data_IF_679740619839
#
_entry.id   IF_679740619839
#
_cell.length_a   1.000
_cell.length_b   1.000
_cell.length_c   1.000
_cell.angle_alpha   90.00
_cell.angle_beta   90.00
_cell.angle_gamma   90.00
#
_symmetry.space_group_name_H-M   'P 1'
#
loop_
_entity.id
_entity.type
_entity.pdbx_description
1 polymer ?
#
# COMPACT_ATOMS: atom_id res chain seq x y z
N UNK A 1 19.27 3.92 10.84
CA UNK A 1 19.42 4.85 10.49
C UNK A 1 18.40 6.01 9.98
N UNK A 2 17.90 6.91 10.65
CA UNK A 2 16.79 7.89 10.38
C UNK A 2 16.96 9.07 9.38
N UNK A 3 15.91 9.37 8.95
CA UNK A 3 16.35 10.44 7.92
C UNK A 3 14.38 11.27 8.54
N UNK A 4 14.66 12.56 9.07
CA UNK A 4 13.82 13.61 10.04
C UNK A 4 13.34 14.11 9.28
N UNK A 5 13.97 15.04 8.53
CA UNK A 5 14.25 16.30 7.66
C UNK A 5 13.48 16.21 6.30
N UNK A 6 13.03 17.40 6.09
CA UNK A 6 11.98 17.05 4.60
C UNK A 6 13.40 17.53 3.62
N UNK A 7 13.60 17.81 2.16
CA UNK A 7 14.36 18.64 1.32
C UNK A 7 15.60 17.78 1.57
N UNK A 8 16.11 16.35 2.01
CA UNK A 8 17.23 15.49 1.70
C UNK A 8 17.16 14.35 0.90
N UNK A 9 17.81 14.51 0.73
CA UNK A 9 18.92 13.22 -0.63
C UNK A 9 20.12 12.52 0.17
N UNK A 10 19.96 11.51 0.22
CA UNK A 10 20.92 10.26 0.50
C UNK A 10 21.13 9.52 -1.04
N UNK A 11 22.51 10.07 -1.39
CA UNK A 11 22.71 10.00 -2.70
C UNK A 11 24.19 8.72 -2.10
N UNK A 12 24.14 7.85 -3.04
CA UNK A 12 25.16 6.91 -3.37
C UNK A 12 26.21 7.37 -4.41
N UNK A 13 27.17 6.63 -5.14
CA UNK A 13 27.61 6.84 -6.00
C UNK A 13 27.23 5.85 -6.74
N UNK A 14 26.00 4.74 -6.60
CA UNK A 14 25.72 3.74 -7.81
C UNK A 14 25.87 2.52 -6.76
N UNK A 15 25.08 1.70 -6.97
CA UNK A 15 23.97 0.70 -6.27
C UNK A 15 25.41 -0.64 -6.03
N UNK A 16 26.57 -0.45 -6.50
CA UNK A 16 27.90 -1.67 -6.87
C UNK A 16 28.32 -0.87 -6.46
N UNK A 17 28.83 0.48 -6.21
CA UNK A 17 29.85 1.78 -5.37
C UNK A 17 29.67 1.71 -4.09
N UNK A 18 28.52 1.94 -3.82
CA UNK A 18 28.23 2.46 -2.07
C UNK A 18 26.99 1.21 -1.68
N UNK A 19 27.94 0.55 -0.65
CA UNK A 19 26.95 -0.32 0.13
C UNK A 19 26.90 0.12 1.11
N UNK A 20 25.48 0.27 2.29
CA UNK A 20 25.72 0.78 3.56
C UNK A 20 25.34 -0.76 4.05
N UNK A 21 26.53 -1.44 4.96
CA UNK A 21 26.36 -2.42 5.26
C UNK A 21 25.72 -2.87 6.77
N UNK A 22 24.13 -3.03 7.03
CA UNK A 22 23.92 -3.37 8.50
C UNK A 22 24.46 -4.83 9.23
N UNK A 23 25.04 -4.81 10.03
CA UNK A 23 25.37 -5.72 10.77
C UNK A 23 24.63 -6.44 11.81
N UNK A 24 23.57 -6.00 12.72
CA UNK A 24 22.55 -6.01 13.22
C UNK A 24 21.12 -5.75 12.79
N UNK A 25 20.02 -6.79 12.66
CA UNK A 25 18.63 -6.15 12.43
C UNK A 25 18.12 -5.34 13.58
N UNK A 26 16.94 -4.50 13.03
CA UNK A 26 16.31 -3.40 14.14
C UNK A 26 15.97 -4.35 15.44
N UNK A 27 15.59 -5.17 15.92
CA UNK A 27 15.12 -5.87 17.03
C UNK A 27 16.80 -5.84 17.73
N UNK A 28 17.98 -5.58 17.45
CA UNK A 28 18.98 -5.91 18.19
C UNK A 28 19.50 -4.56 18.10
N UNK A 29 19.72 -3.65 16.70
CA UNK A 29 20.44 -2.33 16.90
C UNK A 29 19.18 -1.26 17.63
N UNK A 30 18.12 -0.92 17.22
CA UNK A 30 17.59 -0.25 17.94
C UNK A 30 16.38 -0.92 19.31
N UNK A 31 15.56 -1.92 18.97
CA UNK A 31 14.38 -1.80 20.50
C UNK A 31 13.65 -3.69 20.04
N UNK A 32 13.55 -4.33 20.63
CA UNK A 32 12.33 -5.32 20.25
C UNK A 32 10.93 -4.91 20.08
N UNK A 33 9.57 -5.23 19.61
CA UNK A 33 9.05 -4.50 19.23
C UNK A 33 7.74 -6.31 18.63
N UNK A 34 7.71 -6.89 19.98
CA UNK A 34 6.73 -7.98 19.86
C UNK A 34 5.43 -7.41 19.96
N UNK A 35 3.85 -8.14 19.58
CA UNK A 35 2.95 -8.05 20.15
C UNK A 35 3.00 -9.26 20.83
N UNK A 36 1.45 -9.02 21.51
CA UNK A 36 0.77 -9.95 22.71
C UNK A 36 1.15 -11.56 22.58
N UNK A 37 0.88 -11.83 21.51
CA UNK A 37 1.22 -13.07 20.48
C UNK A 37 2.38 -13.57 20.13
N UNK A 38 3.36 -12.32 21.09
CA UNK A 38 5.03 -12.87 20.46
C UNK A 38 5.62 -12.85 18.92
N UNK A 39 4.55 -12.30 18.28
CA UNK A 39 4.56 -11.66 16.75
C UNK A 39 5.47 -10.53 16.81
N UNK A 40 6.76 -10.86 15.91
CA UNK A 40 7.41 -9.51 16.01
C UNK A 40 7.06 -8.44 14.90
N UNK A 41 6.74 -7.46 15.03
CA UNK A 41 6.30 -6.41 14.58
C UNK A 41 7.13 -5.51 13.18
N UNK A 42 8.80 -6.54 13.41
CA UNK A 42 9.47 -5.81 12.23
C UNK A 42 9.46 -6.90 11.17
N UNK A 43 8.74 -7.64 11.72
CA UNK A 43 8.03 -8.62 9.95
C UNK A 43 7.77 -7.79 8.84
N UNK A 44 6.90 -6.52 9.36
CA UNK A 44 5.93 -5.95 8.53
C UNK A 44 6.09 -4.55 8.40
N UNK A 45 6.88 -4.15 9.07
CA UNK A 45 7.40 -2.47 9.53
C UNK A 45 8.43 -1.99 9.93
N UNK A 46 8.86 -0.82 9.75
CA UNK A 46 10.13 -0.20 10.06
C UNK A 46 11.47 -0.61 9.20
N UNK A 47 12.28 0.29 9.32
CA UNK A 47 13.33 0.07 7.72
C UNK A 47 14.75 0.19 8.87
N UNK A 48 16.08 -0.94 8.01
CA UNK A 48 17.31 -0.08 8.46
C UNK A 48 17.85 1.48 7.71
N UNK A 49 17.21 1.85 6.95
CA UNK A 49 16.65 3.33 6.87
C UNK A 49 15.28 3.53 6.97
N UNK A 50 15.09 4.68 7.74
CA UNK A 50 13.88 4.94 8.00
C UNK A 50 13.50 6.78 8.19
N UNK A 51 12.78 6.85 6.64
CA UNK A 51 11.90 8.04 7.35
C UNK A 51 10.96 8.50 7.23
N UNK A 52 11.15 9.17 8.25
CA UNK A 52 9.76 9.35 9.65
C UNK A 52 9.96 11.06 10.06
N UNK A 53 8.96 11.16 10.42
CA UNK A 53 9.22 12.35 11.45
C UNK A 53 9.78 12.14 13.08
N UNK A 54 10.02 12.84 13.24
CA UNK A 54 11.29 12.80 14.48
C UNK A 54 9.44 12.74 15.48
N UNK A 55 8.45 13.32 15.29
CA UNK A 55 7.45 13.34 16.35
C UNK A 55 6.63 11.86 16.25
N UNK A 56 6.55 11.73 15.07
CA UNK A 56 5.97 10.36 14.33
C UNK A 56 6.58 9.14 15.17
N UNK A 57 7.86 9.42 15.05
CA UNK A 57 8.76 8.19 15.77
C UNK A 57 8.12 8.13 17.54
N UNK A 58 9.08 9.55 17.93
CA UNK A 58 8.66 9.54 19.39
C UNK A 58 7.00 9.06 20.01
N UNK A 59 5.93 9.21 19.31
CA UNK A 59 4.79 8.88 19.82
C UNK A 59 4.55 7.52 19.86
N UNK A 60 5.34 6.53 18.19
CA UNK A 60 5.58 5.65 18.29
C UNK A 60 5.90 4.89 19.16
N UNK A 61 7.16 5.25 19.79
CA UNK A 61 7.80 4.76 21.42
C UNK A 61 7.39 4.56 22.67
N UNK A 62 6.46 5.53 22.32
CA UNK A 62 5.76 5.76 23.69
C UNK A 62 4.48 4.91 23.94
N UNK A 63 4.08 4.72 22.67
CA UNK A 63 2.77 3.78 22.20
C UNK A 63 3.56 2.15 22.21
N UNK A 64 4.80 2.41 22.10
CA UNK A 64 5.40 0.75 22.10
C UNK A 64 4.92 0.26 20.72
N UNK A 65 4.49 1.09 19.81
CA UNK A 65 4.44 0.57 18.65
C UNK A 65 2.74 -0.07 18.29
N UNK A 66 1.76 -0.31 19.64
CA UNK A 66 1.08 -0.34 19.87
C UNK A 66 -0.37 0.37 19.19
N UNK A 67 -0.06 1.17 19.03
CA UNK A 67 -1.54 1.90 18.28
C UNK A 67 -1.01 2.38 16.91
N UNK A 68 -1.95 3.49 16.53
CA UNK A 68 -1.74 3.84 15.34
C UNK A 68 -0.66 4.22 14.49
N UNK A 69 -0.05 3.14 13.50
CA UNK A 69 1.16 3.58 12.41
C UNK A 69 0.91 5.24 11.68
N UNK A 70 -0.45 5.58 11.62
CA UNK A 70 -0.65 6.61 10.82
C UNK A 70 -0.39 8.25 11.19
N UNK A 71 -0.82 8.61 10.30
CA UNK A 71 -0.29 10.72 10.63
C UNK A 71 -0.58 11.10 11.93
N UNK A 72 0.00 12.23 12.17
CA UNK A 72 -0.18 12.63 13.75
C UNK A 72 -1.77 14.15 13.65
N UNK A 73 -2.81 13.60 12.96
CA UNK A 73 -3.61 14.78 12.34
C UNK A 73 -3.62 16.04 13.62
N UNK A 74 -3.34 17.25 12.85
CA UNK A 74 -3.80 18.47 13.62
C UNK A 74 -5.57 18.83 13.48
N UNK A 75 -5.96 20.08 13.75
CA UNK A 75 -6.65 20.52 13.68
C UNK A 75 -7.90 20.02 13.01
N UNK A 76 -9.21 20.41 13.04
CA UNK A 76 -10.17 20.27 11.72
C UNK A 76 -10.26 21.76 11.27
N UNK A 77 -10.01 21.54 10.21
CA UNK A 77 -9.63 23.07 9.03
C UNK A 77 -10.91 23.65 8.69
N UNK A 78 -11.83 22.28 8.12
CA UNK A 78 -13.14 22.16 7.53
C UNK A 78 -14.16 20.92 7.50
N UNK A 79 -15.44 21.13 7.56
CA UNK A 79 -16.47 19.86 7.66
C UNK A 79 -16.80 20.07 6.03
N UNK A 80 -16.67 18.77 5.27
CA UNK A 80 -17.03 18.54 3.84
C UNK A 80 -18.72 18.49 3.73
N UNK A 81 -19.05 18.67 2.54
CA UNK A 81 -20.64 18.60 2.20
C UNK A 81 -20.24 17.21 1.35
N UNK A 82 -21.68 16.61 1.19
CA UNK A 82 -21.76 15.63 -0.23
C UNK A 82 -20.97 16.16 -1.19
N UNK A 83 -20.11 14.53 -2.04
CA UNK A 83 -19.66 14.41 -2.87
C UNK A 83 -19.98 13.00 -3.67
N UNK A 84 -19.64 13.17 -5.22
CA UNK A 84 -19.31 11.51 -5.92
C UNK A 84 -18.61 11.62 -6.09
N UNK A 85 -17.53 10.42 -5.91
CA UNK A 85 -16.51 9.72 -6.52
C UNK A 85 -16.19 10.12 -7.96
N UNK A 86 -15.21 10.67 -8.18
CA UNK A 86 -14.24 11.49 -9.42
C UNK A 86 -14.57 12.54 -9.01
N UNK A 87 -15.07 13.68 -8.90
CA UNK A 87 -15.57 15.00 -8.06
C UNK A 87 -13.78 15.12 -7.93
N UNK A 88 -13.86 16.86 -8.19
CA UNK A 88 -12.70 17.05 -8.09
C UNK A 88 -12.99 18.48 -6.90
N UNK A 89 -14.27 19.21 -7.14
CA UNK A 89 -14.51 20.37 -6.01
C UNK A 89 -15.06 19.61 -4.71
N UNK A 90 -15.22 20.56 -3.55
CA UNK A 90 -15.72 19.84 -2.56
C UNK A 90 -16.30 21.25 -1.84
N UNK A 91 -17.76 21.15 -1.41
CA UNK A 91 -18.05 22.77 -1.01
C UNK A 91 -17.68 22.41 0.81
N UNK A 92 -16.96 22.83 1.64
CA UNK A 92 -16.72 23.27 3.17
C UNK A 92 -17.30 24.00 3.76
N UNK A 93 -17.28 23.81 5.25
CA UNK A 93 -17.55 24.41 5.44
C UNK A 93 -16.90 26.88 5.69
N UNK A 94 -16.09 26.46 5.73
CA UNK A 94 -14.78 27.45 5.68
C UNK A 94 -14.09 27.49 4.67
N UNK A 95 -13.14 28.31 4.14
CA UNK A 95 -11.78 28.42 3.44
C UNK A 95 -10.64 29.07 4.33
N UNK A 96 -11.08 29.61 5.12
CA UNK A 96 -10.51 30.52 6.29
C UNK A 96 -8.98 29.97 6.68
N UNK A 97 -9.07 28.72 6.86
CA UNK A 97 -7.50 28.45 6.97
C UNK A 97 -7.31 27.43 5.92
N UNK A 98 -7.70 27.46 4.85
CA UNK A 98 -7.00 26.51 3.59
C UNK A 98 -6.34 27.24 2.81
N UNK A 99 -5.91 27.31 2.02
CA UNK A 99 -4.79 27.64 0.87
C UNK A 99 -4.28 26.63 -0.26
N UNK A 100 -4.64 27.19 -1.09
CA UNK A 100 -3.40 26.75 -2.60
C UNK A 100 -2.31 25.73 -2.03
N UNK A 101 -2.28 24.98 -2.59
CA UNK A 101 -1.23 24.02 -2.20
C UNK A 101 -1.33 23.87 -0.94
N UNK A 102 -1.72 23.51 -0.31
CA UNK A 102 -1.68 22.81 1.03
C UNK A 102 -2.08 21.27 1.03
N UNK A 103 -1.16 20.67 1.75
CA UNK A 103 -1.36 18.85 2.15
C UNK A 103 -2.56 19.32 3.60
N UNK A 104 -3.77 18.58 3.13
CA UNK A 104 -4.34 18.25 3.85
C UNK A 104 -5.16 16.88 3.85
N UNK A 105 -5.89 16.18 5.16
CA UNK A 105 -6.22 14.92 5.04
C UNK A 105 -7.85 14.80 5.25
N UNK A 106 -8.44 14.71 3.91
CA UNK A 106 -9.76 14.03 3.74
C UNK A 106 -10.25 13.05 4.71
N UNK A 107 -10.56 13.10 5.98
CA UNK A 107 -10.74 12.13 7.08
C UNK A 107 -12.36 11.98 6.75
N UNK A 108 -12.80 10.52 6.44
CA UNK A 108 -13.77 10.23 6.65
C UNK A 108 -14.55 9.03 7.82
N UNK A 109 -15.73 9.36 8.70
CA UNK A 109 -15.96 8.53 9.58
C UNK A 109 -15.93 7.00 8.93
N UNK A 110 -15.92 5.77 9.92
CA UNK A 110 -16.27 4.40 9.24
C UNK A 110 -17.91 4.10 10.40
N UNK A 111 -18.80 4.34 9.79
CA UNK A 111 -19.68 4.03 11.21
C UNK A 111 -20.00 2.46 11.36
N UNK A 112 -20.59 2.08 12.39
CA UNK A 112 -20.99 0.47 12.45
C UNK A 112 -21.57 0.38 11.74
N UNK A 113 -22.40 0.59 10.75
CA UNK A 113 -23.46 0.26 9.51
C UNK A 113 -22.37 -0.52 8.49
N UNK A 114 -21.15 -0.44 8.41
CA UNK A 114 -20.37 -0.86 7.08
C UNK A 114 -20.72 0.06 6.33
N UNK A 115 -21.24 1.48 5.81
CA UNK A 115 -21.66 1.62 5.07
C UNK A 115 -20.60 2.06 4.00
N UNK A 116 -18.92 2.50 4.56
CA UNK A 116 -18.45 3.26 4.11
C UNK A 116 -17.62 1.76 3.27
N UNK A 117 -17.47 0.81 3.89
CA UNK A 117 -16.63 -0.55 3.78
C UNK A 117 -17.32 -1.02 2.39
N UNK A 118 -18.25 -1.37 2.67
CA UNK A 118 -19.31 -1.81 1.48
C UNK A 118 -19.21 -1.09 -0.05
N UNK A 119 -19.10 0.08 0.17
CA UNK A 119 -18.44 0.77 -0.37
C UNK A 119 -17.26 0.98 -1.44
N UNK A 120 -16.52 1.23 -0.56
CA UNK A 120 -15.05 0.80 -0.85
C UNK A 120 -14.73 -0.95 -1.38
N UNK A 121 -15.43 -1.42 -1.10
CA UNK A 121 -16.00 -2.91 -2.00
C UNK A 121 -16.96 -2.82 -3.57
N UNK A 122 -17.16 -1.79 -3.76
CA UNK A 122 -17.82 -1.34 -4.96
C UNK A 122 -19.46 -1.93 -4.90
N UNK A 123 -20.19 -1.79 -3.58
CA UNK A 123 -21.78 -1.78 -3.36
C UNK A 123 -22.00 -3.20 -4.05
N UNK A 124 -21.16 -4.23 -4.50
CA UNK A 124 -22.06 -5.44 -5.27
C UNK A 124 -22.85 -6.42 -4.21
N UNK A 125 -23.82 -6.87 -5.09
CA UNK A 125 -24.21 -7.40 -3.93
C UNK A 125 -23.93 -8.58 -2.75
N UNK A 126 -23.40 -9.35 -2.95
CA UNK A 126 -22.86 -9.63 -1.77
C UNK A 126 -21.84 -8.89 -0.28
N UNK A 127 -21.52 -7.59 -0.56
CA UNK A 127 -20.98 -7.05 0.73
C UNK A 127 -22.18 -7.03 1.54
N UNK A 128 -23.56 -6.78 1.07
CA UNK A 128 -24.30 -6.90 2.03
C UNK A 128 -25.14 -7.98 2.88
N UNK A 129 -24.48 -9.03 2.97
CA UNK A 129 -24.30 -10.38 3.16
C UNK A 129 -23.33 -10.37 3.62
N UNK A 130 -22.05 -10.12 3.89
CA UNK A 130 -20.80 -9.86 4.54
C UNK A 130 -21.12 -9.62 5.57
N UNK A 131 -20.53 -10.97 6.92
CA UNK A 131 -20.42 -10.76 7.95
C UNK A 131 -19.38 -9.72 8.21
N UNK A 132 -19.01 -8.30 8.34
CA UNK A 132 -18.40 -7.71 8.62
C UNK A 132 -17.87 -7.74 9.93
N UNK A 133 -18.39 -7.44 11.31
CA UNK A 133 -18.38 -7.50 12.35
C UNK A 133 -17.15 -9.20 13.27
N UNK A 134 -17.61 -9.63 12.25
CA UNK A 134 -16.62 -11.19 12.57
C UNK A 134 -15.42 -11.59 11.57
N UNK A 135 -16.07 -10.93 10.02
CA UNK A 135 -14.96 -11.36 9.43
C UNK A 135 -14.08 -10.67 8.84
N UNK A 136 -14.42 -9.43 9.15
CA UNK A 136 -13.88 -8.26 8.77
C UNK A 136 -13.64 -7.54 10.73
N UNK A 137 -13.54 -7.71 11.55
CA UNK A 137 -13.62 -6.93 13.29
C UNK A 137 -12.53 -5.62 12.91
N UNK A 138 -11.13 -6.01 12.44
CA UNK A 138 -10.12 -4.93 11.95
C UNK A 138 -10.54 -3.78 11.93
N UNK A 139 -11.94 -3.58 10.40
CA UNK A 139 -12.20 -3.07 9.95
C UNK A 139 -13.86 -2.11 10.57
N UNK A 140 -14.39 -2.98 10.95
CA UNK A 140 -15.41 -3.32 11.63
C UNK A 140 -15.86 -2.08 12.83
N UNK A 141 -16.38 -0.81 12.71
CA UNK A 141 -16.76 0.12 13.84
C UNK A 141 -17.68 -0.73 15.06
N UNK A 142 -17.15 -0.82 16.27
CA UNK A 142 -17.91 -1.28 17.61
C UNK A 142 -17.41 -2.89 17.27
N UNK A 143 -16.78 -3.13 16.74
CA UNK A 143 -16.46 -4.34 16.84
C UNK A 143 -15.54 -4.96 17.90
N UNK A 144 -15.43 -6.35 18.23
CA UNK A 144 -14.03 -6.05 19.51
C UNK A 144 -13.11 -5.92 19.33
N UNK A 145 -12.44 -6.04 17.63
CA UNK A 145 -11.45 -5.83 17.54
C UNK A 145 -10.61 -4.72 16.08
N UNK A 146 -11.56 -3.99 16.82
CA UNK A 146 -11.10 -2.59 15.48
C UNK A 146 -10.03 -2.45 16.00
N UNK A 147 -9.39 -1.69 14.69
CA UNK A 147 -8.07 -1.40 14.77
C UNK A 147 -8.49 -0.01 14.64
N UNK A 148 -7.42 1.39 15.57
CA UNK A 148 -8.37 2.53 15.92
C UNK A 148 -7.80 3.41 14.54
N UNK A 149 -6.99 3.01 13.73
CA UNK A 149 -6.56 3.52 12.17
C UNK A 149 -7.88 3.05 11.15
N UNK A 150 -8.46 2.20 11.25
CA UNK A 150 -9.49 1.93 10.38
C UNK A 150 -10.74 2.34 10.83
N UNK A 151 -10.93 2.57 11.79
CA UNK A 151 -12.34 3.93 12.72
C UNK A 151 -12.72 5.43 11.73
N UNK A 152 -11.93 5.50 10.99
CA UNK A 152 -11.76 6.78 10.11
C UNK A 152 -10.72 6.25 8.75
N UNK A 153 -11.12 6.72 7.86
CA UNK A 153 -10.65 6.80 6.46
C UNK A 153 -9.87 7.62 5.80
N UNK A 154 -8.58 8.23 6.01
CA UNK A 154 -7.27 9.45 6.36
C UNK A 154 -7.19 9.05 4.61
N UNK A 155 -7.28 10.30 3.77
CA UNK A 155 -6.90 10.48 2.15
C UNK A 155 -6.47 11.57 1.72
N UNK A 156 -4.79 11.82 2.57
CA UNK A 156 -4.30 12.93 2.21
C UNK A 156 -4.63 13.58 0.55
N UNK A 157 -4.58 14.81 0.48
CA UNK A 157 -4.57 15.61 -0.56
C UNK A 157 -4.25 17.35 -0.87
N UNK A 158 -4.00 17.73 -2.08
CA UNK A 158 -3.37 19.01 -2.33
C UNK A 158 -5.22 19.49 -2.27
N UNK A 159 -4.92 20.96 -1.60
CA UNK A 159 -6.09 21.70 -2.24
C UNK A 159 -5.41 22.63 -3.84
N UNK A 160 -5.03 22.07 -4.87
CA UNK A 160 -5.08 22.80 -6.17
C UNK A 160 -5.70 24.47 -6.17
N UNK A 161 -6.56 24.73 -5.56
CA UNK A 161 -7.41 26.03 -5.64
C UNK A 161 -8.54 26.25 -4.26
N UNK A 162 -8.54 27.56 -4.16
CA UNK A 162 -9.62 27.97 -2.83
C UNK A 162 -10.44 28.79 -3.93
N UNK A 163 -11.80 28.05 -4.45
CA UNK A 163 -12.72 29.13 -5.27
C UNK A 163 -13.53 29.90 -5.06
N UNK A 164 -13.54 30.23 -3.49
CA UNK A 164 -14.36 31.30 -2.90
C UNK A 164 -14.27 30.45 -1.31
N UNK A 165 -15.23 31.15 -0.43
CA UNK A 165 -15.16 31.14 1.11
C UNK A 165 -15.99 29.90 1.55
N UNK A 166 -16.30 28.86 0.35
CA UNK A 166 -16.71 27.58 1.28
C UNK A 166 -16.41 26.64 -0.51
N UNK A 167 -15.92 26.72 -0.99
CA UNK A 167 -15.53 26.28 -2.14
C UNK A 167 -14.24 26.06 -2.77
N UNK A 168 -13.59 24.64 -2.81
CA UNK A 168 -11.87 24.38 -2.81
C UNK A 168 -12.13 23.26 -3.92
N UNK A 169 -11.13 23.50 -4.75
CA UNK A 169 -10.20 22.29 -6.20
C UNK A 169 -9.29 21.43 -5.09
N UNK A 170 -9.29 19.95 -5.32
CA UNK A 170 -8.52 19.32 -5.19
C UNK A 170 -7.72 18.61 -6.04
N UNK A 171 -6.26 18.34 -6.13
CA UNK A 171 -5.35 18.16 -6.93
C UNK A 171 -5.60 16.95 -7.59
N UNK A 172 -6.41 15.87 -6.55
CA UNK A 172 -6.54 14.77 -7.19
C UNK A 172 -8.60 14.55 -7.21
N UNK A 173 -8.58 13.50 -8.00
CA UNK A 173 -10.37 13.49 -8.03
C UNK A 173 -10.64 12.58 -6.58
N UNK A 174 -11.53 12.68 -6.15
CA UNK A 174 -12.18 11.86 -5.09
C UNK A 174 -12.18 10.77 -5.17
N UNK A 175 -12.07 9.43 -4.06
CA UNK A 175 -11.89 7.68 -4.43
C UNK A 175 -12.95 7.56 -4.31
N UNK A 176 -14.20 8.06 -3.24
CA UNK A 176 -15.31 7.54 -3.11
C UNK A 176 -16.08 8.75 -2.63
N UNK A 177 -17.56 8.29 -2.53
CA UNK A 177 -18.62 9.17 -2.33
C UNK A 177 -18.53 9.52 -0.96
N UNK A 178 -18.78 11.09 -0.76
CA UNK A 178 -19.01 11.54 0.56
C UNK A 178 -20.59 11.68 0.85
N UNK A 179 -20.75 11.34 1.66
CA UNK A 179 -22.22 11.26 2.44
C UNK A 179 -22.57 12.04 3.62
N UNK A 180 -23.95 12.57 4.19
CA UNK A 180 -24.20 13.26 5.24
C UNK A 180 -24.17 12.14 6.45
N UNK A 181 -24.49 11.00 6.32
CA UNK A 181 -24.17 9.67 6.95
C UNK A 181 -22.98 8.98 7.23
N UNK A 182 -21.65 9.50 6.75
CA UNK A 182 -20.43 9.47 6.56
C UNK A 182 -19.65 10.87 7.00
N UNK A 183 -19.65 11.43 8.29
CA UNK A 183 -19.23 12.53 8.13
C UNK A 183 -17.75 12.77 7.81
N UNK A 184 -17.32 13.77 7.12
CA UNK A 184 -16.28 13.75 6.66
C UNK A 184 -15.96 15.38 6.52
N UNK A 185 -14.17 15.45 7.13
CA UNK A 185 -13.51 16.80 7.11
C UNK A 185 -11.96 16.84 6.72
N UNK A 186 -11.95 17.79 6.50
CA UNK A 186 -10.55 18.68 6.19
C UNK A 186 -9.63 18.57 7.03
N UNK A 187 -8.79 17.65 7.38
CA UNK A 187 -7.96 17.41 8.65
C UNK A 187 -6.59 18.45 8.10
N UNK A 188 -5.80 19.10 9.37
CA UNK A 188 -4.72 19.42 9.17
C UNK A 188 -3.54 17.90 8.91
N UNK A 189 -2.98 17.65 8.52
CA UNK A 189 -1.62 16.44 8.64
C UNK A 189 -0.78 16.51 9.25
N UNK A 190 -0.65 17.40 10.59
CA UNK A 190 0.35 17.35 11.02
C UNK A 190 1.64 17.07 10.78
N UNK A 191 2.63 17.22 11.84
CA UNK A 191 3.94 16.78 11.55
C UNK A 191 4.43 15.72 10.47
N UNK A 192 5.18 16.18 9.38
CA UNK A 192 5.41 14.97 8.34
C UNK A 192 6.76 15.64 7.84
N UNK A 193 7.42 14.28 6.78
CA UNK A 193 8.36 14.82 6.23
C UNK A 193 7.95 14.47 5.21
N UNK A 194 8.91 14.81 3.88
CA UNK A 194 8.60 15.08 2.41
C UNK A 194 9.73 15.44 1.68
N UNK A 195 9.66 15.44 0.01
CA UNK A 195 10.75 15.65 -0.33
C UNK A 195 11.83 14.83 0.11
N UNK A 196 12.20 13.41 0.40
CA UNK A 196 12.89 12.90 0.58
C UNK A 196 13.62 11.73 -0.13
N UNK A 197 15.03 11.85 -0.39
CA UNK A 197 15.46 10.92 -1.73
C UNK A 197 16.22 9.93 -1.16
N UNK A 198 16.27 8.77 -1.62
CA UNK A 198 16.97 7.94 -1.59
C UNK A 198 17.88 7.15 -2.62
N UNK A 199 18.99 7.40 -2.85
CA UNK A 199 19.76 7.47 -4.46
C UNK A 199 20.88 6.37 -4.52
N UNK A 200 20.68 5.55 -5.61
CA UNK A 200 22.00 4.88 -6.00
C UNK A 200 22.91 4.37 -5.22
N UNK A 201 22.51 3.63 -4.33
CA UNK A 201 22.77 2.42 -3.05
C UNK A 201 22.52 1.08 -3.06
N UNK A 202 23.08 0.37 -2.47
CA UNK A 202 22.68 -1.11 -1.91
C UNK A 202 22.76 -0.68 0.02
N UNK A 203 21.37 -1.57 0.20
CA UNK A 203 21.00 -1.66 1.36
C UNK A 203 21.98 -3.19 1.59
N UNK A 204 22.78 -3.60 2.34
CA UNK A 204 22.97 -4.87 2.46
C UNK A 204 23.06 -4.83 3.95
N UNK A 205 22.08 -6.19 4.31
CA UNK A 205 22.01 -6.68 6.33
C UNK A 205 23.15 -7.88 5.96
N UNK A 206 23.74 -8.21 6.96
CA UNK A 206 24.44 -9.51 7.38
C UNK A 206 23.37 -10.75 6.83
N UNK A 207 24.09 -11.69 6.21
CA UNK A 207 23.56 -12.85 6.01
C UNK A 207 22.86 -13.68 7.16
N UNK A 208 21.68 -14.04 7.14
CA UNK A 208 21.33 -14.82 8.62
C UNK A 208 19.77 -15.34 7.69
N UNK A 209 20.07 -16.71 8.43
CA UNK A 209 18.61 -17.48 8.14
C UNK A 209 17.12 -16.48 8.36
N UNK A 210 16.68 -16.53 7.13
CA UNK A 210 15.15 -16.20 7.37
C UNK A 210 14.32 -17.48 8.94
N UNK A 211 13.78 -16.32 9.99
CA UNK A 211 13.07 -16.89 10.74
C UNK A 211 11.91 -17.70 10.28
N UNK A 212 10.97 -18.15 11.37
CA UNK A 212 9.24 -18.56 11.36
C UNK A 212 8.30 -17.36 10.74
N UNK A 213 7.64 -17.38 10.00
CA UNK A 213 6.18 -16.70 10.12
C UNK A 213 6.27 -15.37 11.35
N UNK A 214 6.22 -14.10 10.63
CA UNK A 214 6.01 -13.16 12.08
C UNK A 214 7.18 -13.54 13.29
N UNK A 215 7.65 -13.84 12.93
CA UNK A 215 9.08 -13.97 14.09
C UNK A 215 10.56 -13.11 13.43
N UNK A 216 10.51 -12.06 12.27
CA UNK A 216 11.57 -12.10 11.90
C UNK A 216 12.03 -10.43 12.68
N UNK A 217 13.22 -10.61 13.12
CA UNK A 217 13.92 -9.86 13.92
C UNK A 217 14.16 -8.78 13.13
N UNK A 218 13.94 -7.84 11.73
CA UNK A 218 14.03 -6.57 11.18
C UNK A 218 15.19 -6.45 10.46
N UNK A 219 15.62 -7.31 9.86
CA UNK A 219 16.64 -7.15 8.75
C UNK A 219 15.71 -6.52 7.77
N UNK A 220 15.11 -5.14 7.36
CA UNK A 220 14.80 -4.74 6.46
C UNK A 220 15.53 -3.82 5.81
N UNK A 221 15.11 -3.05 5.07
CA UNK A 221 15.26 -2.45 3.60
C UNK A 221 15.31 -0.99 4.12
N UNK A 222 14.23 -0.16 3.70
CA UNK A 222 14.01 1.63 3.25
C UNK A 222 12.63 1.36 3.79
N UNK A 223 12.20 2.19 4.86
CA UNK A 223 11.20 2.00 5.15
C UNK A 223 10.42 3.71 4.74
N UNK A 224 9.50 3.96 4.28
CA UNK A 224 8.75 5.40 4.44
C UNK A 224 7.60 5.36 5.24
N UNK A 225 7.33 5.95 6.15
CA UNK A 225 6.31 6.32 7.38
C UNK A 225 5.46 7.37 7.56
N UNK A 226 4.18 7.78 7.50
CA UNK A 226 3.58 9.41 7.65
C UNK A 226 4.22 10.20 7.09
N UNK A 227 5.19 9.89 5.49
CA UNK A 227 5.55 10.98 4.64
C UNK A 227 4.73 11.00 3.30
N UNK A 228 5.21 12.08 2.98
CA UNK A 228 4.23 12.37 1.88
C UNK A 228 5.40 12.96 0.69
N UNK A 229 5.18 12.87 -0.59
CA UNK A 229 6.31 13.54 -2.15
C UNK A 229 7.71 12.62 -1.86
N UNK A 230 8.05 11.54 -0.95
CA UNK A 230 9.63 11.22 -1.38
C UNK A 230 9.92 9.97 -2.21
N UNK A 231 11.04 9.61 -1.99
CA UNK A 231 11.71 8.96 -3.17
C UNK A 231 12.56 7.66 -3.28
N UNK A 232 12.32 6.88 -3.94
CA UNK A 232 13.68 6.07 -4.00
C UNK A 232 14.41 5.39 -5.37
N UNK A 233 15.53 5.70 -5.82
CA UNK A 233 15.73 5.30 -7.50
C UNK A 233 17.35 4.68 -7.14
N UNK A 234 17.16 3.61 -7.88
CA UNK A 234 18.56 2.69 -8.04
C UNK A 234 18.90 2.34 -6.75
N UNK A 235 18.11 2.16 -6.09
CA UNK A 235 18.21 1.12 -4.64
C UNK A 235 18.03 -0.26 -4.78
N UNK A 236 19.12 -0.40 -3.89
CA UNK A 236 19.15 -2.47 -3.63
C UNK A 236 19.20 -2.83 -2.36
N UNK A 237 18.04 -3.26 -2.11
CA UNK A 237 17.98 -4.00 -0.94
C UNK A 237 18.70 -5.28 -0.80
N UNK A 238 19.50 -6.20 -0.21
CA UNK A 238 20.24 -7.18 0.18
C UNK A 238 19.88 -7.95 1.39
N UNK A 239 19.52 -9.47 1.59
CA UNK A 239 19.28 -10.02 2.47
C UNK A 239 18.43 -9.70 3.77
N UNK A 240 17.14 -9.52 3.00
CA UNK A 240 16.07 -8.87 3.75
C UNK A 240 14.82 -9.48 4.48
N UNK A 241 14.61 -9.13 5.46
CA UNK A 241 13.17 -9.75 6.08
C UNK A 241 11.91 -8.78 5.21
N UNK A 242 12.07 -7.32 5.01
CA UNK A 242 11.09 -6.57 4.60
C UNK A 242 12.07 -5.75 3.66
N UNK A 243 11.95 -5.81 2.26
CA UNK A 243 12.82 -4.39 1.61
C UNK A 243 12.82 -3.71 1.17
N UNK A 244 11.76 -3.09 0.72
CA UNK A 244 10.84 -1.71 0.51
C UNK A 244 9.58 -1.69 1.69
N UNK A 245 9.41 -0.82 1.88
CA UNK A 245 7.92 -0.49 2.89
C UNK A 245 7.49 0.68 2.97
N UNK A 246 6.29 0.80 2.95
CA UNK A 246 5.57 2.06 2.50
C UNK A 246 4.08 1.72 4.04
N UNK A 247 4.02 2.73 4.99
CA UNK A 247 3.38 2.77 5.61
C UNK A 247 2.45 4.19 6.09
N UNK A 248 1.30 4.35 5.81
CA UNK A 248 0.89 5.62 5.65
C UNK A 248 1.25 6.49 4.78
N UNK A 249 1.24 6.29 3.71
CA UNK A 249 2.67 7.31 2.65
C UNK A 249 1.41 7.64 1.76
N UNK A 250 1.97 8.91 1.41
CA UNK A 250 1.15 9.58 -0.08
C UNK A 250 1.90 9.77 -1.09
N UNK A 251 2.07 9.59 -2.59
CA UNK A 251 2.72 10.02 -3.58
C UNK A 251 4.31 9.74 -3.36
N UNK A 252 4.44 8.69 -2.58
CA UNK A 252 6.21 7.77 -2.72
C UNK A 252 6.49 7.56 -3.56
N UNK A 253 7.60 7.41 -4.88
CA UNK A 253 8.03 6.76 -5.88
C UNK A 253 8.90 5.98 -5.81
N UNK A 254 9.18 4.38 -5.65
CA UNK A 254 10.61 4.08 -6.01
C UNK A 254 10.47 3.40 -7.47
N UNK A 255 11.57 3.96 -7.71
CA UNK A 255 11.99 3.61 -9.49
C UNK A 255 13.55 2.58 -9.34
N UNK A 256 13.66 1.78 -10.21
CA UNK A 256 14.41 0.97 -10.56
C UNK A 256 14.78 0.36 -9.38
N UNK A 257 14.00 0.04 -8.62
CA UNK A 257 14.53 -0.89 -7.32
C UNK A 257 15.03 -2.14 -7.03
N UNK A 258 15.67 -2.88 -6.28
CA UNK A 258 16.10 -3.93 -6.55
C UNK A 258 15.96 -5.00 -5.02
N UNK A 259 15.18 -6.00 -5.01
CA UNK A 259 15.23 -6.95 -4.09
C UNK A 259 15.86 -8.78 -4.25
N UNK A 260 17.41 -8.45 -3.34
CA UNK A 260 17.79 -9.41 -4.00
C UNK A 260 18.57 -10.57 -2.47
N UNK A 261 19.53 -11.34 -3.05
CA UNK A 261 20.31 -12.69 -1.50
C UNK A 261 19.21 -13.49 -1.18
N UNK A 262 19.25 -13.60 0.31
CA UNK A 262 18.21 -14.47 0.63
C UNK A 262 16.80 -13.93 0.57
N UNK A 263 16.26 -15.31 0.89
CA UNK A 263 14.58 -15.11 1.09
C UNK A 263 13.97 -14.48 1.89
N UNK A 264 13.39 -13.72 1.31
CA UNK A 264 12.33 -12.56 2.09
C UNK A 264 10.80 -13.15 2.98
N UNK A 265 10.67 -12.27 3.90
CA UNK A 265 9.31 -12.40 4.38
C UNK A 265 8.47 -11.45 3.48
N UNK A 266 8.38 -10.10 3.18
CA UNK A 266 7.90 -9.28 2.02
C UNK A 266 9.24 -8.71 0.78
N UNK A 267 9.16 -8.60 0.23
CA UNK A 267 9.98 -8.01 -1.01
C UNK A 267 8.95 -6.31 -0.85
N UNK A 268 8.17 -6.17 -1.12
CA UNK A 268 7.48 -5.19 -0.55
C UNK A 268 6.17 -5.26 0.51
N UNK A 269 6.12 -3.98 1.24
CA UNK A 269 5.14 -3.93 1.91
C UNK A 269 4.45 -2.28 2.09
N UNK A 270 3.23 -2.47 1.44
CA UNK A 270 2.41 -0.97 1.02
C UNK A 270 1.40 -1.17 2.07
N UNK A 271 1.06 -0.23 3.38
CA UNK A 271 -0.04 -0.96 4.37
C UNK A 271 -0.33 0.52 4.78
N UNK A 272 -1.42 0.35 5.39
CA UNK A 272 -2.07 1.61 6.79
C UNK A 272 -2.27 2.46 5.75
N UNK A 273 -3.68 2.85 4.99
CA UNK A 273 -4.21 3.62 4.00
C UNK A 273 -2.46 4.38 3.36
N UNK A 274 -1.67 3.67 2.51
CA UNK A 274 -0.94 3.99 2.00
C UNK A 274 -1.92 4.62 0.19
N UNK A 275 -1.31 5.45 0.09
CA UNK A 275 -2.22 6.16 -1.02
C UNK A 275 -1.24 6.65 -2.03
N UNK A 276 -1.88 6.88 -3.53
CA UNK A 276 -1.09 7.19 -4.67
C UNK A 276 0.52 6.86 -4.88
N UNK A 277 0.71 5.98 -4.25
CA UNK A 277 2.01 6.00 -4.87
C UNK A 277 2.43 5.40 -6.06
N UNK A 278 3.88 5.45 -6.35
CA UNK A 278 4.13 4.73 -7.45
C UNK A 278 5.62 3.66 -7.13
N UNK A 279 5.62 2.55 -8.26
CA UNK A 279 6.87 1.59 -8.29
C UNK A 279 6.80 1.23 -9.52
N UNK A 280 7.82 1.88 -10.08
CA UNK A 280 8.13 1.67 -11.77
C UNK A 280 9.76 1.46 -11.84
N UNK A 281 10.06 0.01 -12.39
CA UNK A 281 10.72 -0.44 -12.91
C UNK A 281 11.39 -1.22 -11.24
N UNK A 282 11.14 -2.40 -10.88
CA UNK A 282 11.53 -3.20 -10.25
C UNK A 282 11.98 -4.56 -10.00
N UNK A 283 12.51 -4.73 -9.46
CA UNK A 283 12.98 -6.60 -9.50
C UNK A 283 12.77 -7.11 -8.19
N UNK A 284 12.33 -8.43 -8.26
CA UNK A 284 12.66 -9.62 -7.71
C UNK A 284 13.83 -10.48 -7.68
N UNK A 285 14.68 -10.60 -7.31
CA UNK A 285 15.97 -11.76 -8.34
C UNK A 285 15.40 -13.30 -7.44
N UNK A 286 16.08 -13.84 -8.13
CA UNK A 286 15.57 -15.53 -7.81
C UNK A 286 16.79 -15.60 -6.07
N UNK A 287 16.32 -16.44 -5.41
CA UNK A 287 16.65 -16.40 -4.08
C UNK A 287 17.98 -16.82 -3.92
N UNK A 288 19.11 -16.23 -3.34
CA UNK A 288 20.03 -17.04 -3.43
C UNK A 288 20.30 -18.13 -2.07
N UNK A 289 19.68 -18.02 -1.19
CA UNK A 289 19.49 -18.80 -0.36
C UNK A 289 17.88 -18.84 -0.31
N UNK A 290 17.33 -20.01 -0.41
CA UNK A 290 15.60 -20.24 -0.27
C UNK A 290 15.26 -20.25 0.63
N UNK A 291 13.78 -19.97 0.54
CA UNK A 291 12.53 -20.21 1.54
C UNK A 291 12.63 -21.41 2.21
N UNK A 292 12.99 -21.33 3.91
CA UNK A 292 12.78 -22.11 4.31
C UNK A 292 11.28 -23.12 4.93
N UNK A 293 11.23 -24.80 4.65
CA UNK A 293 10.04 -25.26 4.74
C UNK A 293 9.01 -24.22 5.87
N UNK A 294 7.95 -24.22 5.42
CA UNK A 294 6.91 -23.55 6.09
C UNK A 294 6.89 -22.32 6.27
N UNK A 295 7.98 -21.77 6.43
CA UNK A 295 7.73 -20.04 5.96
C UNK A 295 7.15 -19.39 4.77
N UNK A 296 7.06 -18.21 4.60
CA UNK A 296 5.80 -17.86 3.37
C UNK A 296 6.72 -16.19 3.05
N UNK A 297 6.96 -16.30 1.76
CA UNK A 297 7.33 -15.54 1.01
C UNK A 297 5.88 -14.08 0.20
N UNK A 298 5.65 -13.48 0.85
CA UNK A 298 4.82 -12.39 0.01
C UNK A 298 4.93 -11.74 -1.50
N UNK A 299 6.06 -11.52 -1.52
CA UNK A 299 6.25 -10.78 -2.79
C UNK A 299 5.40 -9.03 -2.43
N UNK A 300 4.56 -8.82 -3.28
CA UNK A 300 4.31 -7.47 -3.59
C UNK A 300 2.50 -7.73 -2.30
N UNK A 301 3.53 -7.10 -0.99
CA UNK A 301 2.24 -6.84 -0.65
C UNK A 301 1.49 -5.24 -0.41
N UNK A 302 0.07 -5.80 -0.97
CA UNK A 302 -0.81 -4.69 -0.61
C UNK A 302 -1.80 -4.43 0.12
N UNK A 303 -2.10 -4.03 1.53
CA UNK A 303 -3.26 -3.97 2.59
C UNK A 303 -3.82 -2.63 2.90
N UNK A 304 -4.82 -3.32 3.54
CA UNK A 304 -4.74 -2.45 4.76
C UNK A 304 -5.72 -0.45 4.24
N UNK A 305 -6.39 -0.73 3.37
CA UNK A 305 -7.65 0.25 2.94
C UNK A 305 -6.08 0.82 2.43
N UNK A 306 -5.55 0.69 1.81
CA UNK A 306 -4.35 1.11 0.82
C UNK A 306 -4.94 1.44 -0.53
N UNK A 307 -4.89 2.89 -1.41
CA UNK A 307 -5.42 2.61 -2.80
C UNK A 307 -5.14 3.62 -3.70
N UNK A 308 -4.99 3.32 -4.72
CA UNK A 308 -4.25 4.31 -5.80
C UNK A 308 -3.10 4.38 -6.38
N UNK A 309 -2.58 3.10 -5.58
CA UNK A 309 -1.04 2.28 -5.73
C UNK A 309 -0.88 1.98 -7.38
N UNK A 310 0.01 2.45 -7.65
CA UNK A 310 0.79 0.95 -8.90
C UNK A 310 1.92 1.38 -9.08
N UNK A 311 1.91 -0.28 -9.13
CA UNK A 311 3.07 -1.26 -9.29
C UNK A 311 3.40 -1.64 -11.12
N UNK A 312 4.53 -1.12 -11.94
CA UNK A 312 4.87 -1.35 -13.14
C UNK A 312 6.39 -1.32 -14.00
N UNK A 313 6.09 -2.09 -14.64
CA UNK A 313 7.63 -2.93 -15.67
C UNK A 313 8.30 -3.74 -14.65
N UNK A 314 7.50 -4.53 -13.56
CA UNK A 314 8.12 -5.45 -12.82
C UNK A 314 8.46 -6.78 -13.53
N UNK A 315 9.80 -7.30 -12.86
CA UNK A 315 10.09 -8.57 -13.03
C UNK A 315 10.08 -9.19 -11.45
N UNK A 316 9.57 -10.41 -11.69
CA UNK A 316 9.58 -11.24 -10.04
C UNK A 316 9.89 -12.62 -10.53
N UNK A 317 11.05 -13.28 -9.92
CA UNK A 317 11.60 -14.68 -9.96
C UNK A 317 10.68 -14.86 -9.01
N UNK A 318 10.69 -14.90 -7.44
CA UNK A 318 10.01 -15.09 -6.46
C UNK A 318 8.79 -14.11 -6.07
N UNK A 319 7.60 -15.17 -5.42
CA UNK A 319 6.61 -13.92 -4.86
C UNK A 319 5.45 -14.19 -5.73
N UNK A 320 4.53 -13.23 -5.22
CA UNK A 320 3.11 -13.05 -5.86
C UNK A 320 2.62 -11.75 -5.76
N UNK A 321 1.48 -11.46 -6.43
CA UNK A 321 0.51 -9.92 -5.66
C UNK A 321 -0.25 -9.96 -4.44
N UNK A 322 0.73 -10.42 -3.62
CA UNK A 322 -0.01 -10.35 -2.03
C UNK A 322 -0.97 -9.05 -1.82
N UNK A 323 -2.32 -9.48 -1.68
CA UNK A 323 -3.15 -8.81 -1.56
C UNK A 323 -3.54 -8.29 -0.09
N UNK A 324 -3.06 -9.22 0.48
CA UNK A 324 -3.03 -9.45 2.41
C UNK A 324 -4.61 -9.53 2.50
N UNK A 325 -5.00 -8.93 2.76
CA UNK A 325 -6.23 -8.77 3.58
C UNK A 325 -6.46 -7.07 3.56
N UNK A 326 -7.69 -6.39 4.57
CA UNK A 326 -8.62 -5.48 4.98
C UNK A 326 -8.16 -4.48 3.51
N UNK A 327 -8.76 -5.21 2.54
CA UNK A 327 -9.44 -4.40 1.41
C UNK A 327 -9.22 -3.35 0.81
N UNK A 328 -7.84 -3.55 0.58
CA UNK A 328 -7.27 -2.67 -0.61
C UNK A 328 -8.21 -2.32 -1.80
N UNK A 329 -7.84 -1.26 -2.38
CA UNK A 329 -8.79 -1.02 -3.28
C UNK A 329 -7.91 0.42 -4.39
N UNK A 330 -8.90 0.35 -5.76
CA UNK A 330 -8.26 1.63 -6.49
C UNK A 330 -6.72 1.09 -6.87
N UNK A 331 -6.39 -0.15 -6.70
CA UNK A 331 -4.74 -0.10 -7.14
C UNK A 331 -4.28 -0.68 -8.48
N UNK A 332 -3.22 -0.53 -9.07
CA UNK A 332 -2.98 -0.96 -10.31
C UNK A 332 -2.02 -2.04 -10.27
N UNK A 333 -1.89 -2.98 -11.43
CA UNK A 333 -0.28 -4.00 -11.91
C UNK A 333 -0.05 -4.27 -12.84
N UNK A 334 0.45 -3.10 -13.38
CA UNK A 334 0.84 -2.98 -15.07
C UNK A 334 1.82 -3.49 -15.59
N UNK A 335 2.19 -4.57 -16.71
CA UNK A 335 3.11 -4.80 -17.72
C UNK A 335 4.61 -5.60 -16.64
N UNK A 336 4.24 -6.93 -15.72
CA UNK A 336 4.80 -7.17 -14.88
C UNK A 336 5.09 -8.62 -15.53
N UNK A 337 6.40 -9.40 -15.33
CA UNK A 337 6.25 -10.83 -15.53
C UNK A 337 7.05 -11.36 -14.03
N UNK A 338 6.32 -12.80 -14.10
CA UNK A 338 6.52 -13.29 -12.70
C UNK A 338 6.25 -15.31 -13.12
N UNK A 339 7.66 -15.34 -11.92
CA UNK A 339 7.31 -16.92 -11.53
C UNK A 339 6.28 -16.37 -10.35
N UNK A 340 5.47 -17.02 -10.37
CA UNK A 340 4.51 -17.11 -9.07
C UNK A 340 4.18 -18.11 -8.65
N UNK A 341 5.05 -18.07 -7.45
CA UNK A 341 5.25 -18.94 -6.40
C UNK A 341 5.01 -18.96 -4.61
N UNK A 342 4.49 -17.49 -4.74
CA UNK A 342 4.76 -17.07 -3.19
C UNK A 342 2.94 -17.16 -2.70
N UNK A 343 2.37 -16.52 -1.73
CA UNK A 343 1.55 -16.67 -1.02
C UNK A 343 1.22 -15.38 -0.50
N UNK A 344 -0.69 -15.27 -0.52
CA UNK A 344 -0.91 -14.33 0.25
C UNK A 344 -0.81 -13.98 1.60
N UNK A 345 -0.96 -13.71 2.09
CA UNK A 345 -0.93 -13.32 4.14
C UNK A 345 -2.11 -12.93 4.26
N UNK A 346 -2.32 -12.49 5.88
CA UNK A 346 -3.23 -11.88 6.29
C UNK A 346 -3.90 -13.21 6.94
N UNK A 347 -5.08 -12.57 7.92
CA UNK A 347 -5.96 -13.57 8.99
C UNK A 347 -7.10 -13.70 8.28
N UNK A 348 -8.03 -14.43 8.13
CA UNK A 348 -9.36 -14.81 7.47
C UNK A 348 -10.15 -13.53 8.33
N UNK A 349 -9.75 -13.16 9.44
CA UNK A 349 -10.35 -12.35 9.76
C UNK A 349 -10.35 -10.88 9.54
N UNK A 350 -8.98 -10.44 9.06
CA UNK A 350 -8.77 -9.44 8.63
C UNK A 350 -9.71 -8.71 7.28
N UNK A 351 -10.60 -9.16 7.30
CA UNK A 351 -11.74 -8.85 5.91
C UNK A 351 -11.02 -9.31 4.92
N UNK A 352 -12.23 -8.71 3.72
CA UNK A 352 -11.49 -9.43 2.58
C UNK A 352 -10.34 -9.13 1.61
N UNK A 353 -10.51 -10.13 0.50
CA UNK A 353 -8.82 -9.63 -0.12
C UNK A 353 -8.90 -8.49 -0.84
N UNK A 354 -9.64 -8.10 -1.41
CA UNK A 354 -9.81 -7.49 -2.51
C UNK A 354 -10.94 -6.09 -1.67
N UNK A 355 -10.83 -4.89 -1.94
CA UNK A 355 -11.73 -3.57 -2.40
C UNK A 355 -12.04 -3.73 -3.79
N UNK A 356 -12.57 -2.85 -4.03
CA UNK A 356 -13.47 -2.37 -5.84
C UNK A 356 -12.16 -2.15 -6.40
N UNK A 357 -12.06 -2.21 -7.77
CA UNK A 357 -11.39 -1.74 -9.13
C UNK A 357 -9.83 -1.65 -9.04
N UNK A 358 -9.55 -3.14 -8.48
CA UNK A 358 -8.63 -3.62 -8.42
C UNK A 358 -8.34 -3.56 -10.11
N UNK A 359 -6.72 -3.81 -10.63
CA UNK A 359 -6.31 -3.58 -12.34
C UNK A 359 -4.98 -4.36 -12.42
N UNK A 360 -5.23 -5.57 -13.34
CA UNK A 360 -4.23 -6.25 -13.72
C UNK A 360 -4.27 -6.27 -15.07
N UNK A 361 -3.29 -5.71 -15.68
CA UNK A 361 -3.08 -5.39 -17.33
C UNK A 361 -1.57 -5.75 -17.87
N UNK A 362 -1.66 -6.66 -18.54
CA UNK A 362 -0.47 -7.27 -19.01
C UNK A 362 0.67 -8.31 -18.41
N UNK A 363 -0.33 -8.97 -17.42
CA UNK A 363 0.54 -9.61 -16.47
C UNK A 363 0.99 -11.53 -16.99
N UNK A 364 2.39 -11.32 -17.24
CA UNK A 364 3.00 -12.53 -17.72
C UNK A 364 3.16 -13.58 -16.63
N UNK A 365 2.51 -14.35 -16.30
CA UNK A 365 3.04 -15.74 -15.68
C UNK A 365 3.80 -16.79 -16.01
N UNK A 366 5.10 -17.18 -15.58
CA UNK A 366 5.94 -17.72 -16.35
C UNK A 366 5.58 -19.57 -15.56
N UNK A 367 4.77 -19.43 -14.17
CA UNK A 367 5.62 -20.46 -13.69
C UNK A 367 3.94 -21.15 -14.14
N UNK A 368 3.07 -21.08 -14.39
CA UNK A 368 2.11 -21.18 -14.24
C UNK A 368 0.67 -20.85 -14.43
N UNK A 369 0.96 -20.46 -12.51
CA UNK A 369 0.12 -20.71 -11.51
C UNK A 369 -0.51 -18.85 -11.84
N UNK A 370 -2.01 -19.05 -11.68
CA UNK A 370 -2.67 -17.63 -11.78
C UNK A 370 -2.89 -17.49 -10.50
N UNK A 371 -2.56 -18.30 -8.99
CA UNK A 371 -2.86 -17.62 -7.74
C UNK A 371 -2.67 -16.26 -7.84
N UNK A 372 -3.83 -15.52 -6.93
CA UNK A 372 -3.81 -14.51 -6.39
C UNK A 372 -3.42 -13.13 -7.63
N UNK A 373 -3.28 -14.04 -8.94
CA UNK A 373 -3.09 -12.74 -9.93
C UNK A 373 -4.42 -12.26 -10.80
N UNK A 374 -5.40 -14.00 -11.09
CA UNK A 374 -6.60 -13.56 -11.85
C UNK A 374 -7.52 -13.01 -10.70
N UNK A 375 -8.00 -12.17 -11.04
CA UNK A 375 -9.10 -11.72 -10.56
C UNK A 375 -10.80 -11.99 -10.36
N UNK A 376 -10.96 -13.18 -11.56
CA UNK A 376 -12.29 -13.28 -12.01
C UNK A 376 -13.48 -13.73 -10.85
N UNK A 377 -12.75 -14.38 -9.70
CA UNK A 377 -13.73 -15.10 -8.53
C UNK A 377 -13.90 -14.62 -7.51
N UNK A 378 -12.94 -13.31 -7.66
CA UNK A 378 -12.83 -12.58 -6.30
C UNK A 378 -12.62 -11.23 -6.00
N UNK A 379 -12.07 -10.47 -7.20
CA UNK A 379 -11.92 -8.77 -6.45
C UNK A 379 -13.36 -8.19 -7.45
N UNK A 380 -14.13 -7.82 -6.59
CA UNK A 380 -15.67 -6.65 -7.23
C UNK A 380 -15.39 -5.41 -8.04
N UNK A 381 -15.98 -5.36 -9.65
CA UNK A 381 -15.74 -4.36 -9.91
C UNK A 381 -14.23 -4.25 -10.27
N UNK A 382 -13.31 -5.22 -10.68
CA UNK A 382 -12.43 -5.35 -11.00
C UNK A 382 -11.74 -5.83 -12.24
N UNK A 383 -10.56 -5.52 -13.00
CA UNK A 383 -10.48 -5.62 -14.42
C UNK A 383 -9.22 -6.78 -14.69
N UNK A 384 -9.14 -7.78 -15.03
CA UNK A 384 -8.30 -8.43 -15.72
C UNK A 384 -7.89 -8.23 -17.34
N UNK A 385 -7.04 -7.88 -17.75
CA UNK A 385 -6.77 -7.19 -19.14
C UNK A 385 -5.06 -7.92 -19.82
N UNK A 386 -5.01 -8.96 -20.62
CA UNK A 386 -3.67 -9.27 -20.87
C UNK A 386 -3.15 -10.42 -20.15
N UNK A 387 -3.56 -11.42 -19.39
CA UNK A 387 -3.15 -12.15 -18.43
C UNK A 387 -2.66 -13.04 -19.19
N UNK A 388 -1.26 -13.63 -18.89
CA UNK A 388 -0.68 -14.65 -19.99
C UNK A 388 -0.32 -15.89 -19.14
N UNK A 389 -0.23 -16.57 -19.80
CA UNK A 389 0.63 -18.38 -18.95
C UNK A 389 0.15 -18.71 -17.92
N UNK A 390 -0.96 -18.97 -17.81
CA UNK A 390 -2.33 -19.52 -17.50
C UNK A 390 -2.08 -21.15 -17.46
N UNK A 391 -2.04 -21.84 -16.43
CA UNK A 391 -2.47 -23.55 -16.45
C UNK A 391 -3.75 -24.13 -15.79
N UNK A 392 -4.84 -22.69 -15.38
CA UNK A 392 -5.82 -23.37 -14.89
C UNK A 392 -6.81 -21.81 -14.71
N UNK A 393 -7.37 -21.45 -14.53
CA UNK A 393 -8.49 -20.07 -14.91
C UNK A 393 -8.97 -19.18 -13.50
N UNK A 394 -9.03 -20.56 -12.15
CA UNK A 394 -9.53 -20.04 -10.86
C UNK A 394 -8.41 -19.11 -10.28
N UNK A 395 -8.92 -18.06 -9.33
CA UNK A 395 -8.12 -17.61 -8.76
C UNK A 395 -6.96 -18.05 -7.70
N UNK A 396 -7.47 -19.59 -7.14
CA UNK A 396 -6.97 -20.08 -6.08
C UNK A 396 -7.19 -19.09 -4.92
N UNK A 397 -7.84 -18.40 -4.41
CA UNK A 397 -8.38 -17.65 -3.46
C UNK A 397 -9.52 -17.96 -3.38
N UNK A 398 -10.05 -18.09 -2.11
CA UNK A 398 -11.36 -18.01 -1.21
C UNK A 398 -12.50 -17.09 -1.94
N UNK A 399 -13.45 -16.84 -1.80
CA UNK A 399 -14.44 -16.03 -2.22
C UNK A 399 -14.80 -15.02 -0.94
N UNK A 400 -14.55 -13.94 -1.03
CA UNK A 400 -15.36 -13.10 -0.10
C UNK A 400 -16.23 -12.79 -0.11
N UNK A 401 -16.99 -12.16 -1.45
CA UNK A 401 -18.37 -11.74 -1.29
C UNK A 401 -18.97 -12.80 -2.35
N UNK A 402 -20.54 -13.11 -2.34
CA UNK A 402 -21.00 -14.06 -2.41
C UNK A 402 -21.89 -13.22 -4.05
N UNK A 403 -22.42 -13.99 -4.90
CA UNK A 403 -22.99 -12.73 -6.07
C UNK A 403 -22.43 -12.65 -6.87
N UNK A 404 -22.57 -11.68 -7.91
CA UNK A 404 -22.14 -11.33 -8.97
C UNK A 404 -20.89 -10.07 -8.43
N UNK A 405 -20.00 -10.03 -8.95
CA UNK A 405 -18.69 -9.56 -8.52
C UNK A 405 -18.95 -8.14 -9.34
N UNK A 406 -19.02 -8.66 -10.89
CA UNK A 406 -19.53 -7.32 -11.67
C UNK A 406 -17.72 -7.01 -12.33
N UNK A 407 -16.88 -7.93 -12.48
CA UNK A 407 -15.39 -7.85 -12.30
C UNK A 407 -15.57 -8.74 -13.98
N UNK A 408 -14.55 -8.03 -14.96
CA UNK A 408 -14.13 -8.46 -16.03
C UNK A 408 -13.01 -9.04 -16.57
N UNK A 409 -12.35 -10.23 -17.39
CA UNK A 409 -11.10 -11.02 -18.15
C UNK A 409 -11.21 -10.52 -19.45
N UNK A 410 -10.61 -10.30 -20.06
CA UNK A 410 -10.54 -9.55 -21.09
C UNK A 410 -8.79 -9.75 -21.41
N UNK A 411 -8.85 -10.86 -23.10
CA UNK A 411 -7.08 -11.09 -23.61
C UNK A 411 -6.40 -11.76 -22.39
N UNK A 412 -7.84 -12.79 -22.58
CA UNK A 412 -6.92 -14.21 -21.61
C UNK A 412 -5.86 -14.97 -22.82
N UNK A 413 -4.33 -15.41 -22.15
CA UNK A 413 -3.70 -15.85 -22.97
C UNK A 413 -2.94 -14.48 -23.87
N UNK A 414 -3.44 -13.67 -24.39
CA UNK A 414 -2.88 -12.46 -25.32
C UNK A 414 -2.26 -11.49 -24.78
N UNK A 415 -1.44 -10.91 -25.17
CA UNK A 415 -0.50 -9.65 -25.09
C UNK A 415 -1.52 -8.64 -25.41
N UNK A 416 -1.66 -7.16 -25.00
CA UNK A 416 -2.76 -6.28 -25.07
C UNK A 416 -1.99 -5.79 -26.02
N UNK A 417 -2.49 -4.41 -27.10
CA UNK A 417 -1.90 -3.70 -27.65
C UNK A 417 -1.43 -2.27 -26.94
N UNK A 418 -2.14 -2.21 -25.97
CA UNK A 418 -1.66 -1.32 -25.16
C UNK A 418 -0.87 -2.07 -23.97
N UNK A 419 0.55 -2.08 -24.07
CA UNK A 419 1.08 -3.14 -22.68
C UNK A 419 1.34 -2.13 -21.42
N UNK A 420 1.43 -0.49 -21.59
CA UNK A 420 1.33 -0.47 -19.89
C UNK A 420 0.24 0.63 -19.70
N UNK A 421 -0.94 0.08 -18.66
CA UNK A 421 -1.76 1.18 -18.80
C UNK A 421 -1.45 2.69 -17.61
N UNK A 422 -0.63 2.27 -16.57
CA UNK A 422 -0.49 3.98 -16.29
C UNK A 422 0.24 4.84 -17.35
N UNK A 423 1.45 4.42 -18.09
CA UNK A 423 1.59 5.01 -18.64
C UNK A 423 0.94 5.87 -20.05
N UNK A 424 -0.15 4.61 -20.81
CA UNK A 424 -1.02 5.14 -21.82
C UNK A 424 -1.68 6.30 -20.95
N UNK A 425 -2.16 5.83 -19.58
CA UNK A 425 -3.35 7.13 -19.36
C UNK A 425 -2.65 8.23 -18.87
N UNK A 426 -1.25 8.01 -18.46
CA UNK A 426 -0.47 9.51 -18.14
C UNK A 426 -0.66 10.37 -19.76
N UNK A 427 -0.30 9.29 -20.99
CA UNK A 427 -0.30 10.05 -22.60
C UNK A 427 -0.91 11.04 -22.47
N UNK A 428 -2.31 9.74 -22.44
CA UNK A 428 -3.72 10.42 -22.83
C UNK A 428 -4.33 12.10 -21.84
N UNK A 429 -3.63 12.30 -20.64
CA UNK A 429 -4.06 13.17 -20.15
C UNK A 429 -2.89 14.30 -20.36
N UNK A 430 -2.08 14.31 -20.57
CA UNK A 430 -0.76 14.70 -21.30
C UNK A 430 -1.42 15.64 -22.86
N UNK A 431 -2.13 14.73 -23.49
CA UNK A 431 -2.83 14.92 -24.87
C UNK A 431 -4.19 15.92 -24.76
N UNK A 432 -4.66 16.07 -23.60
CA UNK A 432 -5.73 16.86 -23.51
C UNK A 432 -7.07 16.53 -23.40
N UNK A 433 -6.93 14.74 -22.61
CA UNK A 433 -8.33 14.36 -22.82
C UNK A 433 -9.49 15.07 -21.17
#
# INVERSE_FOLDING_TARGET
MWIHWSGVVLKGSGRERTILHFTRPIEESYRPNLQSTGNSRWSWTGGQIWVIAPERKARSEAEDFASTEGWLLGETLADVGSASRGQQTLVVSSTEHLAAGDIVVLETDNPADAGVLRHLAGDVPGTREYDWPVKAPQLTTGSGGQYVQYAKLQWPVRIAEVLGDRLVRLAQPLRYDLRPSWPSRLREIGPTVHDVGVESLTIRNELRPMTAHNKHPGSNGLCFQAVHDCWADDVRVENCDLGFGFTTTKAVTLANVVVGGRSAHHSFACRMQSHDNLVDGFEIEPFSVPLPTGALHHGLNLEGLSAGNVWRRGQMAEGTFDTHRAMPFENARTDITLVNNGRVGGSAASGPLFGARIAHWNIRITSGSPYAIHLADVAPRSITVGLQGLTWDASGLPRDFQGDLENGTFLLGQRPAIPDLYAAQRQLRRDGA
#
